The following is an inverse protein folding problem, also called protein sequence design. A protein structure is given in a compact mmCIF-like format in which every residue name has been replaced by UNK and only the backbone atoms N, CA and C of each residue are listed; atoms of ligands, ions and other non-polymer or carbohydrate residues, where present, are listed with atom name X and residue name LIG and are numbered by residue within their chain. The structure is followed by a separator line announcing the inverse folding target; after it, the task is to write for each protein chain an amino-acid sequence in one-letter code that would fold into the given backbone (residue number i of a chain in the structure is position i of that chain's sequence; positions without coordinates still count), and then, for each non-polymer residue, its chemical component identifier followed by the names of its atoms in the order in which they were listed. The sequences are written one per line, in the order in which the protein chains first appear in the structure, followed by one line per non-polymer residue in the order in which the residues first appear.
data_IF_958949775287
#
_entry.id   IF_958949775287
#
_cell.length_a   1.000
_cell.length_b   1.000
_cell.length_c   1.000
_cell.angle_alpha   90.00
_cell.angle_beta   90.00
_cell.angle_gamma   90.00
#
_symmetry.space_group_name_H-M   'P 1'
#
loop_
_entity.id
_entity.type
_entity.pdbx_description
1 polymer ?
#
# COMPACT_ATOMS: atom_id res chain seq x y z
N UNK A 1 13.36 7.10 13.75
CA UNK A 1 12.84 6.17 13.26
C UNK A 1 11.23 7.22 13.06
N UNK A 2 10.10 6.94 11.54
CA UNK A 2 9.04 7.49 11.90
C UNK A 2 7.76 6.15 11.63
N UNK A 3 6.81 6.51 12.20
CA UNK A 3 5.97 5.47 12.64
C UNK A 3 4.95 5.64 11.61
N UNK A 4 4.42 4.82 10.40
CA UNK A 4 3.44 5.15 9.72
C UNK A 4 1.98 4.47 9.39
N UNK A 5 1.49 4.34 9.79
CA UNK A 5 0.15 3.72 10.55
C UNK A 5 -0.44 3.35 8.93
N UNK A 6 -1.50 1.77 8.88
CA UNK A 6 -2.14 1.39 8.05
C UNK A 6 -3.79 1.42 8.55
N UNK A 7 -4.71 1.53 7.12
CA UNK A 7 -6.19 1.85 7.65
C UNK A 7 -6.06 0.55 6.28
N UNK A 8 -6.58 -0.60 6.90
CA UNK A 8 -6.50 -1.61 6.18
C UNK A 8 -8.33 -2.04 5.86
N UNK A 9 -9.02 -1.66 4.27
CA UNK A 9 -10.78 -1.52 4.15
C UNK A 9 -10.54 -2.98 3.48
N UNK A 10 -11.87 -3.66 4.01
CA UNK A 10 -12.27 -5.06 3.80
C UNK A 10 -13.76 -5.08 3.34
N UNK A 11 -14.46 -5.24 2.66
CA UNK A 11 -16.10 -5.40 2.68
C UNK A 11 -16.65 -4.05 3.64
N UNK A 12 -16.42 -2.76 3.19
CA UNK A 12 -16.82 -1.85 3.71
C UNK A 12 -16.49 -1.71 5.27
N UNK A 13 -15.38 -2.42 5.75
CA UNK A 13 -14.92 -2.26 7.41
C UNK A 13 -13.31 -2.27 7.51
N UNK A 14 -12.92 -1.21 8.02
CA UNK A 14 -11.77 -1.49 8.82
C UNK A 14 -11.37 -2.55 9.66
N UNK A 15 -9.92 -3.13 9.08
CA UNK A 15 -9.79 -4.75 9.85
C UNK A 15 -8.09 -4.54 9.81
N UNK A 16 -8.19 -5.57 10.89
CA UNK A 16 -6.62 -5.89 10.47
C UNK A 16 -7.12 -7.73 9.71
N UNK A 17 -6.26 -7.92 8.85
CA UNK A 17 -6.31 -9.05 8.27
C UNK A 17 -4.78 -10.16 8.09
N UNK A 18 -4.81 -11.48 8.09
CA UNK A 18 -3.75 -12.00 8.30
C UNK A 18 -3.00 -11.94 7.15
N UNK A 19 -1.86 -11.56 6.78
CA UNK A 19 -1.28 -11.79 6.05
C UNK A 19 -0.93 -12.60 4.74
N UNK A 20 -1.44 -12.45 3.47
CA UNK A 20 -1.47 -13.98 2.78
C UNK A 20 -3.22 -14.59 2.80
N UNK A 21 -3.68 -14.61 4.03
CA UNK A 21 -5.41 -15.13 3.79
C UNK A 21 -6.25 -14.33 2.94
N UNK A 22 -5.81 -13.08 2.33
CA UNK A 22 -7.22 -12.89 1.37
C UNK A 22 -7.12 -13.59 0.16
N UNK A 23 -8.32 -13.71 -0.06
CA UNK A 23 -8.63 -14.05 -1.52
C UNK A 23 -9.70 -13.56 -2.57
N UNK A 24 -8.93 -13.11 -3.45
CA UNK A 24 -10.06 -12.65 -4.25
C UNK A 24 -11.56 -13.45 -4.74
N UNK A 25 -11.51 -14.86 -4.68
CA UNK A 25 -12.71 -16.02 -4.52
C UNK A 25 -13.60 -15.52 -3.46
N UNK A 26 -15.12 -15.18 -3.63
CA UNK A 26 -15.79 -14.57 -2.31
C UNK A 26 -15.33 -13.36 -1.71
N UNK A 27 -14.18 -12.88 -1.91
CA UNK A 27 -13.81 -11.44 -0.80
C UNK A 27 -13.96 -12.33 0.68
N UNK A 28 -12.97 -13.62 0.62
CA UNK A 28 -12.64 -14.03 1.80
C UNK A 28 -11.38 -13.32 2.44
N UNK A 29 -11.44 -13.51 4.06
CA UNK A 29 -9.86 -12.97 4.21
C UNK A 29 -10.00 -13.73 6.22
N UNK A 30 -8.98 -14.02 6.45
CA UNK A 30 -9.13 -14.69 7.92
C UNK A 30 -8.27 -13.19 8.81
N UNK A 31 -9.49 -12.39 9.54
CA UNK A 31 -9.51 -11.40 9.83
C UNK A 31 -8.86 -11.90 11.48
N UNK A 32 -7.99 -10.97 11.75
CA UNK A 32 -7.56 -10.63 13.67
C UNK A 32 -8.70 -9.96 14.75
N UNK A 33 -9.41 -8.81 13.48
CA UNK A 33 -9.52 -7.36 13.99
C UNK A 33 -10.92 -7.14 13.09
N UNK A 34 -12.03 -7.20 13.58
CA UNK A 34 -12.51 -6.35 12.60
C UNK A 34 -13.16 -4.72 13.75
N UNK A 35 -13.05 -3.98 13.18
CA UNK A 35 -13.29 -2.14 13.98
C UNK A 35 -15.00 -1.85 13.95
N UNK A 36 -15.09 -1.74 15.20
CA UNK A 36 -16.87 -0.84 14.73
C UNK A 36 -16.90 0.36 14.97
N UNK A 37 -15.67 1.14 14.76
CA UNK A 37 -15.18 2.63 13.99
C UNK A 37 -15.41 2.55 12.41
N UNK A 38 -15.21 3.69 12.04
CA UNK A 38 -15.21 3.85 10.18
C UNK A 38 -13.47 4.29 10.49
N UNK A 39 -13.40 4.22 9.00
CA UNK A 39 -12.00 4.97 8.49
C UNK A 39 -12.05 6.39 8.95
N UNK A 40 -12.95 6.96 8.80
CA UNK A 40 -12.71 8.72 9.45
C UNK A 40 -12.36 8.85 10.73
N UNK A 41 -12.68 7.46 11.90
CA UNK A 41 -12.30 8.16 12.85
C UNK A 41 -10.75 7.19 12.96
N UNK A 42 -10.28 6.64 12.50
CA UNK A 42 -8.57 5.78 12.66
C UNK A 42 -7.68 7.62 12.21
N UNK A 43 -8.35 7.81 11.02
CA UNK A 43 -7.96 9.28 10.07
C UNK A 43 -7.69 10.42 10.91
N UNK A 44 -8.63 10.88 11.99
CA UNK A 44 -8.85 11.93 12.94
C UNK A 44 -7.55 11.34 13.86
N UNK A 45 -7.71 10.41 14.44
CA UNK A 45 -6.66 9.84 15.11
C UNK A 45 -5.11 10.23 14.94
N UNK A 46 -4.94 9.60 13.92
CA UNK A 46 -3.71 10.13 13.86
C UNK A 46 -3.26 11.36 13.15
N UNK A 47 -4.26 12.14 12.86
CA UNK A 47 -4.28 13.64 12.49
C UNK A 47 -3.95 14.34 13.81
N UNK A 48 -4.70 14.02 14.82
CA UNK A 48 -4.52 14.04 16.31
C UNK A 48 -3.12 14.09 16.82
N UNK A 49 -2.55 12.86 16.60
CA UNK A 49 -1.06 12.34 17.07
C UNK A 49 -0.13 13.15 16.19
N UNK A 50 -0.25 13.24 15.00
CA UNK A 50 1.05 13.63 14.24
C UNK A 50 1.22 13.00 13.34
N UNK A 51 1.02 11.74 12.84
CA UNK A 51 1.23 11.14 12.39
C UNK A 51 0.85 10.88 10.74
N UNK A 52 1.61 11.29 10.23
CA UNK A 52 1.70 11.77 8.70
C UNK A 52 2.95 10.45 7.94
N UNK A 53 2.00 10.21 6.93
CA UNK A 53 2.71 9.44 5.85
C UNK A 53 1.92 8.00 5.80
N UNK A 54 1.11 7.76 6.89
CA UNK A 54 0.46 6.24 6.83
C UNK A 54 -0.44 6.24 5.46
N UNK A 55 -0.80 4.90 5.62
CA UNK A 55 -2.08 4.67 4.29
C UNK A 55 -3.06 4.23 4.38
N UNK A 56 -4.32 4.20 3.67
CA UNK A 56 -5.66 3.52 3.52
C UNK A 56 -4.98 2.70 2.36
N UNK A 57 -5.35 1.35 2.55
CA UNK A 57 -5.66 0.20 1.45
C UNK A 57 -6.47 -0.54 1.58
N UNK A 58 -7.57 -0.31 0.05
CA UNK A 58 -8.96 -1.00 -0.03
C UNK A 58 -8.19 -2.30 -0.51
N UNK A 59 -8.59 -3.26 0.20
CA UNK A 59 -8.49 -4.96 -0.19
C UNK A 59 -9.36 -5.41 -1.14
N UNK A 60 -10.24 -5.04 -1.44
CA UNK A 60 -11.46 -5.40 -2.07
C UNK A 60 -10.86 -5.26 -3.69
N UNK A 61 -11.33 -6.09 -4.67
CA UNK A 61 -11.53 -5.79 -6.08
C UNK A 61 -11.98 -4.81 -7.02
N UNK A 62 -11.82 -4.46 -7.76
CA UNK A 62 -12.49 -2.90 -8.19
C UNK A 62 -13.84 -3.66 -9.14
N UNK A 63 -14.07 -4.82 -8.96
CA UNK A 63 -15.34 -5.57 -8.91
C UNK A 63 -16.32 -6.49 -8.41
N UNK A 64 -15.57 -6.30 -7.43
CA UNK A 64 -16.19 -6.68 -5.78
C UNK A 64 -17.57 -6.10 -5.23
N UNK A 65 -18.40 -6.47 -4.93
CA UNK A 65 -19.94 -5.74 -4.78
C UNK A 65 -19.53 -5.17 -3.43
N UNK A 66 -18.62 -5.56 -2.97
CA UNK A 66 -18.30 -4.73 -1.73
C UNK A 66 -16.97 -3.24 -2.03
N UNK A 67 -16.71 -3.77 -3.09
CA UNK A 67 -16.03 -2.38 -3.64
C UNK A 67 -16.32 -0.65 -3.10
N UNK A 68 -17.48 -0.24 -3.58
CA UNK A 68 -18.65 0.96 -3.49
C UNK A 68 -18.47 0.75 -2.05
N UNK A 69 -18.65 0.13 -1.09
CA UNK A 69 -18.36 0.05 0.58
C UNK A 69 -17.12 0.72 1.00
N UNK A 70 -16.08 -0.01 0.38
CA UNK A 70 -14.59 0.24 0.65
C UNK A 70 -14.19 1.58 -0.01
N UNK A 71 -14.77 2.01 -0.82
CA UNK A 71 -14.35 2.89 -1.63
C UNK A 71 -15.20 4.31 -0.60
N UNK A 72 -15.74 3.97 -0.37
CA UNK A 72 -16.60 5.48 0.50
C UNK A 72 -15.60 5.39 2.08
N UNK A 73 -15.40 4.49 2.64
CA UNK A 73 -14.55 4.34 4.06
C UNK A 73 -13.41 4.69 3.80
N UNK A 74 -12.71 4.47 2.39
CA UNK A 74 -11.11 5.48 1.85
C UNK A 74 -11.80 6.46 1.81
N UNK A 75 -12.70 7.61 1.22
CA UNK A 75 -12.74 8.63 1.00
C UNK A 75 -13.19 9.12 2.66
N UNK A 76 -13.88 8.72 3.25
CA UNK A 76 -13.84 9.33 4.39
C UNK A 76 -12.71 9.71 5.32
N UNK A 77 -11.52 8.54 5.41
CA UNK A 77 -10.41 8.60 5.80
C UNK A 77 -9.75 10.06 5.26
N UNK A 78 -9.41 10.09 4.31
CA UNK A 78 -8.55 10.71 2.99
C UNK A 78 -9.29 12.42 3.58
N UNK A 79 -10.47 12.29 3.67
CA UNK A 79 -11.46 13.72 4.02
C UNK A 79 -10.67 14.33 5.57
N UNK A 80 -11.19 13.14 6.09
CA UNK A 80 -10.60 13.10 8.00
C UNK A 80 -9.27 13.88 7.94
N UNK A 81 -8.39 13.39 6.93
CA UNK A 81 -6.82 13.53 7.41
C UNK A 81 -6.39 14.24 6.04
N UNK A 82 -6.90 15.89 5.58
CA UNK A 82 -6.30 15.57 4.08
C UNK A 82 -4.87 16.05 3.94
N UNK A 83 -3.76 15.51 2.97
CA UNK A 83 -2.62 15.48 3.17
C UNK A 83 -2.15 14.59 3.94
N UNK A 84 -2.67 13.93 5.30
CA UNK A 84 -1.70 13.22 5.93
C UNK A 84 -1.23 11.39 5.43
N UNK A 85 -2.57 11.03 4.86
CA UNK A 85 -1.98 9.54 4.48
C UNK A 85 -2.26 9.52 2.56
N UNK A 86 -1.71 8.19 2.36
CA UNK A 86 -1.13 7.65 1.18
C UNK A 86 -2.61 7.00 0.97
N UNK A 87 -2.77 6.66 -0.52
CA UNK A 87 -3.83 5.60 -0.59
C UNK A 87 -3.43 4.26 -1.65
N UNK A 88 -3.77 3.25 -1.66
CA UNK A 88 -3.46 2.11 -2.27
C UNK A 88 -4.60 0.79 -2.44
N UNK A 89 -4.24 0.32 -3.44
CA UNK A 89 -5.54 -0.94 -3.60
C UNK A 89 -6.10 -0.67 -4.88
N UNK A 90 -6.06 -1.33 -5.75
CA UNK A 90 -6.40 -1.22 -7.27
C UNK A 90 -6.06 0.24 -8.03
N UNK A 91 -5.45 1.05 -7.13
CA UNK A 91 -5.32 2.49 -7.94
C UNK A 91 -4.33 2.97 -9.90
N UNK A 92 -5.56 3.09 -10.48
CA UNK A 92 -5.19 3.56 -11.65
C UNK A 92 -4.89 4.72 -12.00
N UNK A 93 -4.79 4.90 -13.31
CA UNK A 93 -4.71 6.33 -14.00
C UNK A 93 -6.26 7.16 -13.96
N UNK A 94 -7.41 6.20 -13.72
CA UNK A 94 -8.85 6.84 -13.93
C UNK A 94 -9.34 7.07 -12.63
N UNK A 95 -8.71 6.73 -11.42
CA UNK A 95 -9.56 6.62 -10.09
C UNK A 95 -7.99 7.79 -9.80
N UNK A 96 -7.22 7.93 -9.71
CA UNK A 96 -5.61 8.31 -8.82
C UNK A 96 -5.99 9.67 -8.80
N UNK A 97 -7.00 10.85 -9.74
CA UNK A 97 -6.78 12.01 -9.89
C UNK A 97 -7.95 12.23 -8.07
N UNK A 98 -9.06 10.99 -8.64
CA UNK A 98 -10.11 11.54 -7.66
C UNK A 98 -9.70 11.20 -6.04
N UNK A 99 -8.64 9.71 -5.81
CA UNK A 99 -8.00 10.15 -4.61
C UNK A 99 -7.72 11.34 -3.52
N UNK A 100 -6.57 11.68 -5.07
CA UNK A 100 -5.76 13.32 -5.01
C UNK A 100 -6.73 14.21 -4.59
N UNK A 101 -7.81 14.48 -4.81
CA UNK A 101 -8.89 15.42 -4.98
C UNK A 101 -9.60 15.13 -3.63
N UNK A 102 -9.48 14.02 -3.26
CA UNK A 102 -10.33 13.28 -1.97
C UNK A 102 -9.62 13.55 -0.60
N UNK A 103 -8.53 14.18 -1.02
CA UNK A 103 -7.15 14.19 -0.11
C UNK A 103 -6.10 13.70 0.23
N UNK A 104 -5.79 12.80 -0.56
CA UNK A 104 -4.78 11.50 -0.64
C UNK A 104 -3.25 12.38 -0.95
N UNK A 105 -2.58 12.34 0.17
CA UNK A 105 -1.22 13.39 -0.12
C UNK A 105 -0.31 12.63 -1.22
N UNK A 106 -0.71 10.96 -1.49
CA UNK A 106 0.24 10.16 -2.66
C UNK A 106 -0.84 8.84 -3.01
N UNK A 107 -1.03 8.60 -4.50
CA UNK A 107 -1.03 6.95 -4.80
C UNK A 107 0.02 6.23 -4.77
N UNK A 108 -0.47 4.90 -4.06
CA UNK A 108 0.21 3.68 -4.33
C UNK A 108 -0.11 2.81 -5.27
N UNK A 109 0.99 2.54 -6.14
CA UNK A 109 0.30 1.25 -7.23
C UNK A 109 1.23 0.36 -6.86
N UNK A 110 0.77 -0.78 -7.45
CA UNK A 110 1.53 -1.90 -7.33
C UNK A 110 1.12 -2.83 -8.66
N UNK A 111 -0.04 -4.08 -9.08
CA UNK A 111 0.12 -4.66 -10.08
C UNK A 111 -0.66 -3.86 -11.18
N UNK A 112 -0.70 -2.35 -11.54
CA UNK A 112 -0.84 -1.53 -12.46
C UNK A 112 0.60 -1.54 -12.61
N UNK A 113 1.39 -0.85 -12.74
CA UNK A 113 3.04 -0.70 -13.16
C UNK A 113 3.98 -1.89 -13.48
N UNK A 114 3.38 -3.03 -12.92
CA UNK A 114 4.19 -4.75 -12.75
C UNK A 114 2.68 -5.88 -13.35
N UNK A 115 3.88 -5.97 -14.81
CA UNK A 115 2.86 -7.52 -15.25
C UNK A 115 3.94 -8.05 -15.83
N UNK A 116 3.46 -9.35 -15.78
CA UNK A 116 4.00 -10.55 -15.43
C UNK A 116 5.59 -10.96 -15.33
N UNK A 117 5.63 -10.10 -13.74
CA UNK A 117 7.19 -9.69 -13.08
C UNK A 117 7.82 -8.84 -13.99
N UNK A 118 7.48 -7.87 -14.87
CA UNK A 118 8.09 -6.76 -15.15
C UNK A 118 7.72 -5.33 -14.92
N UNK A 119 8.37 -4.20 -15.10
CA UNK A 119 7.57 -3.00 -15.04
C UNK A 119 7.14 -2.82 -16.31
N UNK A 120 5.94 -2.36 -16.69
CA UNK A 120 5.59 -1.88 -17.52
C UNK A 120 5.71 -0.31 -17.80
N UNK A 121 6.71 0.04 -18.39
CA UNK A 121 6.69 1.71 -18.39
C UNK A 121 6.16 2.39 -19.21
N UNK A 122 5.24 2.04 -20.22
CA UNK A 122 3.75 2.51 -20.69
C UNK A 122 2.86 2.74 -19.61
N UNK A 123 2.59 1.71 -18.92
CA UNK A 123 1.81 1.92 -17.47
C UNK A 123 2.43 3.08 -16.38
N UNK A 124 3.06 2.93 -16.31
CA UNK A 124 4.19 3.93 -15.64
C UNK A 124 3.97 5.37 -16.13
N UNK A 125 4.01 5.58 -17.50
CA UNK A 125 4.28 6.54 -17.82
C UNK A 125 2.38 7.46 -18.16
N UNK A 126 1.26 6.38 -17.57
CA UNK A 126 0.59 7.01 -18.05
C UNK A 126 -0.12 7.03 -16.61
N UNK A 127 0.25 6.18 -15.61
CA UNK A 127 0.05 6.76 -13.99
C UNK A 127 0.59 8.13 -13.66
N UNK A 128 1.70 8.24 -14.47
CA UNK A 128 2.59 9.66 -13.74
C UNK A 128 2.12 10.83 -14.44
N UNK A 129 1.55 10.35 -15.21
CA UNK A 129 0.74 12.24 -15.91
C UNK A 129 -0.62 12.15 -15.37
N UNK A 130 -1.63 11.01 -15.30
CA UNK A 130 -2.73 11.02 -14.06
C UNK A 130 -2.54 12.06 -12.59
N UNK A 131 -1.68 11.08 -12.27
CA UNK A 131 -1.34 11.34 -10.45
C UNK A 131 -0.02 12.91 -10.26
N UNK A 132 0.71 12.81 -11.19
CA UNK A 132 2.18 13.55 -10.95
C UNK A 132 2.72 12.89 -10.47
N UNK A 133 4.38 12.94 -10.89
CA UNK A 133 6.00 12.17 -9.98
C UNK A 133 5.52 12.27 -8.31
N UNK A 134 5.44 13.88 -8.11
CA UNK A 134 5.70 14.16 -6.68
C UNK A 134 4.43 13.45 -5.95
N UNK A 135 3.29 12.77 -6.73
CA UNK A 135 2.38 12.16 -5.69
C UNK A 135 1.92 10.64 -5.74
N UNK A 136 3.19 10.04 -6.51
CA UNK A 136 3.13 8.63 -7.03
C UNK A 136 4.00 8.07 -5.87
N UNK A 137 3.56 6.99 -5.37
CA UNK A 137 4.56 5.96 -4.76
C UNK A 137 4.33 4.53 -5.85
N UNK A 138 5.80 3.98 -5.87
CA UNK A 138 5.52 2.50 -6.41
C UNK A 138 5.95 1.86 -5.28
N UNK A 139 4.96 0.57 -4.86
CA UNK A 139 5.03 -0.27 -3.64
C UNK A 139 5.67 -1.50 -4.62
N UNK A 140 6.88 -2.14 -4.08
CA UNK A 140 7.54 -3.45 -4.55
C UNK A 140 7.72 -3.90 -3.46
N UNK A 141 6.36 -5.34 -3.19
CA UNK A 141 6.81 -6.49 -2.31
C UNK A 141 7.28 -7.18 -2.68
N UNK A 142 8.89 -7.78 -1.72
CA UNK A 142 9.89 -8.45 -1.86
C UNK A 142 9.96 -9.60 -1.23
N UNK A 143 10.44 -10.65 -1.06
CA UNK A 143 10.70 -12.00 -0.34
C UNK A 143 12.08 -12.08 -0.47
N UNK A 144 12.43 -12.13 0.68
CA UNK A 144 13.91 -12.96 0.58
C UNK A 144 13.83 -14.46 0.45
N UNK A 145 14.78 -14.93 -1.12
CA UNK A 145 14.71 -16.48 -0.57
C UNK A 145 16.39 -16.77 -1.10
N UNK A 146 16.98 -17.85 -0.39
CA UNK A 146 18.44 -17.62 -0.01
C UNK A 146 19.19 -16.30 0.00
N UNK A 147 20.02 -16.36 -0.88
CA UNK A 147 21.20 -14.74 -0.74
C UNK A 147 20.32 -13.88 -1.64
N UNK A 148 19.05 -14.12 -2.26
CA UNK A 148 18.59 -12.88 -3.02
C UNK A 148 17.00 -12.35 -2.63
N UNK A 149 16.51 -10.47 -3.00
CA UNK A 149 15.30 -10.65 -2.82
C UNK A 149 14.27 -10.16 -4.00
N UNK A 150 13.32 -11.34 -4.34
CA UNK A 150 12.55 -11.51 -5.00
C UNK A 150 11.37 -10.80 -4.90
N UNK A 151 10.68 -10.36 -5.48
CA UNK A 151 9.45 -9.34 -6.01
C UNK A 151 8.47 -10.77 -5.87
N UNK A 152 7.20 -10.01 -5.06
CA UNK A 152 6.14 -11.30 -4.92
C UNK A 152 4.97 -11.94 -5.63
N UNK A 153 5.68 -10.57 -7.13
CA UNK A 153 4.90 -11.11 -8.71
C UNK A 153 5.68 -11.63 -9.29
N UNK A 154 6.28 -12.87 -8.94
CA UNK A 154 6.59 -13.76 -10.42
C UNK A 154 8.16 -13.47 -10.68
N UNK A 155 8.86 -12.56 -10.26
CA UNK A 155 9.93 -12.01 -11.03
C UNK A 155 10.91 -13.06 -10.79
N UNK A 156 11.45 -13.46 -11.95
CA UNK A 156 13.01 -13.76 -11.90
C UNK A 156 13.60 -12.29 -11.86
N UNK A 157 14.77 -12.50 -10.57
CA UNK A 157 15.72 -11.75 -10.04
C UNK A 157 15.97 -10.26 -10.71
N UNK A 158 15.41 -9.34 -10.30
CA UNK A 158 15.72 -7.90 -10.84
C UNK A 158 17.58 -7.87 -10.71
N UNK A 159 17.84 -8.02 -11.91
CA UNK A 159 19.40 -7.24 -11.78
C UNK A 159 19.86 -5.93 -12.01
N UNK A 160 20.44 -5.77 -10.39
CA UNK A 160 21.08 -4.36 -10.28
C UNK A 160 21.85 -3.41 -11.13
N UNK A 161 21.98 -4.62 -11.97
CA UNK A 161 22.52 -3.17 -13.36
C UNK A 161 22.01 -2.71 -14.53
N UNK A 162 20.17 -3.16 -14.27
CA UNK A 162 19.51 -2.47 -14.99
C UNK A 162 18.57 -1.11 -14.36
N UNK A 163 19.49 0.13 -14.48
CA UNK A 163 19.58 1.76 -14.89
C UNK A 163 18.10 1.82 -15.16
N UNK A 164 17.26 2.14 -14.04
CA UNK A 164 15.76 2.72 -14.43
C UNK A 164 16.27 4.32 -14.62
N UNK A 165 16.23 4.89 -15.88
CA UNK A 165 16.17 5.80 -16.32
C UNK A 165 16.08 7.21 -15.38
N UNK A 166 16.58 8.17 -14.86
CA UNK A 166 16.67 9.16 -14.27
C UNK A 166 15.71 9.35 -13.16
N UNK A 167 16.14 9.64 -11.56
CA UNK A 167 14.80 10.42 -10.58
C UNK A 167 14.20 9.35 -10.29
N UNK A 168 13.66 7.99 -10.49
CA UNK A 168 12.74 7.42 -10.00
C UNK A 168 13.46 6.75 -8.65
N UNK A 169 14.77 6.34 -8.84
CA UNK A 169 15.65 5.39 -7.70
C UNK A 169 15.42 5.86 -6.36
N UNK A 170 15.22 7.53 -6.29
CA UNK A 170 15.36 7.80 -4.50
C UNK A 170 14.12 7.61 -4.09
N UNK A 171 12.69 7.74 -5.12
CA UNK A 171 12.04 7.33 -4.75
C UNK A 171 11.47 6.02 -3.82
N UNK A 172 12.08 5.21 -5.11
CA UNK A 172 12.00 3.61 -5.13
C UNK A 172 12.67 3.01 -3.86
N UNK A 173 14.12 3.47 -3.62
CA UNK A 173 15.42 3.59 -2.58
C UNK A 173 14.65 3.54 -1.00
N UNK A 174 13.77 5.09 -1.16
CA UNK A 174 13.57 5.60 0.15
C UNK A 174 12.09 4.69 0.56
N UNK A 175 11.09 3.84 -0.38
CA UNK A 175 10.13 3.21 0.35
C UNK A 175 10.88 1.98 0.28
N UNK A 176 11.62 1.29 -0.42
CA UNK A 176 12.45 -0.19 -0.05
C UNK A 176 13.01 0.02 1.38
N UNK A 177 13.62 0.55 1.54
CA UNK A 177 14.31 1.03 2.86
C UNK A 177 13.16 1.18 4.25
N UNK A 178 11.88 1.54 4.02
CA UNK A 178 11.01 1.70 5.15
C UNK A 178 10.37 0.56 5.09
N UNK A 179 10.30 -0.07 4.46
CA UNK A 179 9.86 -1.68 4.84
C UNK A 179 10.70 -2.48 5.18
N UNK A 180 12.05 -2.49 4.83
CA UNK A 180 13.62 -3.08 5.41
C UNK A 180 13.80 -3.04 6.90
N UNK A 181 12.96 -1.84 7.67
CA UNK A 181 13.21 -1.24 8.57
C UNK A 181 12.30 -1.93 9.59
N UNK A 182 10.93 -1.97 9.07
CA UNK A 182 9.65 -2.49 9.63
C UNK A 182 9.76 -4.58 9.70
N UNK A 183 10.21 -4.79 9.15
CA UNK A 183 10.56 -6.23 8.93
C UNK A 183 11.42 -6.94 10.18
N UNK A 184 12.26 -6.13 10.37
CA UNK A 184 13.41 -6.55 11.01
C UNK A 184 13.31 -6.43 12.69
N UNK A 185 12.25 -5.74 12.98
CA UNK A 185 11.87 -5.31 14.41
C UNK A 185 11.24 -7.14 15.05
N UNK A 186 9.93 -7.93 13.77
CA UNK A 186 9.50 -9.07 14.13
C UNK A 186 10.17 -9.99 14.47
N UNK A 187 11.48 -10.28 14.28
CA UNK A 187 12.01 -11.43 14.67
C UNK A 187 13.04 -11.67 15.91
N UNK A 188 12.83 -10.26 16.24
CA UNK A 188 13.91 -10.29 17.63
C UNK A 188 13.21 -10.83 18.90
N UNK A 189 11.96 -10.46 18.94
CA UNK A 189 11.11 -11.03 20.41
C UNK A 189 10.66 -12.45 20.66
N UNK A 190 11.15 -13.48 20.04
CA UNK A 190 10.77 -14.72 19.93
C UNK A 190 12.01 -15.53 20.26
N UNK A 191 13.24 -15.31 20.71
CA UNK A 191 14.26 -16.45 21.04
C UNK A 191 14.84 -16.05 22.68
N UNK A 192 13.77 -15.27 23.46
CA UNK A 192 14.51 -15.43 24.98
C UNK A 192 13.80 -15.48 25.72
N UNK A 193 12.82 -17.26 26.14
CA UNK A 193 11.80 -17.60 26.92
C UNK A 193 12.37 -19.27 27.40
N UNK A 194 13.69 -19.75 27.35
CA UNK A 194 14.38 -21.57 27.70
C UNK A 194 15.30 -20.78 28.61
N UNK A 195 15.81 -20.21 29.69
CA UNK A 195 16.28 -21.23 30.59
C UNK A 195 15.86 -21.02 31.86
#
# INVERSE_FOLDING_TARGET
MRFRPCIDIHNGKVKQIVGGSLRDVQDQAEENFVSGQDAAFYAELYKEKGLKGGHVILLNSGDSPYFPATKEQALLALKAYPGGLQIGGGVNPDNAREYLQAGASHVIVTSYVFKDGKISWENLEKIEKAAGREHLVIDLSCRKKEDAYYQFLQISCWNPTEVLPGNILPVLLLYVLSLFQTQNHTHADHNDSSR
#
